data_IF_919593988674
#
_entry.id   IF_919593988674
#
_cell.length_a   1.000
_cell.length_b   1.000
_cell.length_c   1.000
_cell.angle_alpha   90.00
_cell.angle_beta   90.00
_cell.angle_gamma   90.00
#
_symmetry.space_group_name_H-M   'P 1'
#
loop_
_entity.id
_entity.type
_entity.pdbx_description
1 polymer ?
#
# COMPACT_ATOMS: atom_id res chain seq x y z
N UNK A 1 20.65 13.53 16.27
CA UNK A 1 20.54 14.87 16.77
C UNK A 1 19.59 15.07 17.87
N UNK A 2 19.70 15.44 19.26
CA UNK A 2 19.23 16.17 20.17
C UNK A 2 18.35 17.19 19.41
N UNK A 3 17.32 17.17 19.93
CA UNK A 3 16.28 18.95 19.51
C UNK A 3 15.20 18.85 20.78
N UNK A 4 15.27 20.44 20.86
CA UNK A 4 14.27 20.73 21.79
C UNK A 4 12.81 21.29 21.14
N UNK A 5 12.16 20.93 22.01
CA UNK A 5 10.32 21.34 21.54
C UNK A 5 10.22 22.19 21.48
N UNK A 6 9.50 23.46 21.19
CA UNK A 6 9.28 24.92 21.74
C UNK A 6 7.84 24.97 22.54
N UNK A 7 8.52 25.00 23.88
CA UNK A 7 7.67 24.93 25.10
C UNK A 7 8.74 25.87 26.20
N UNK A 8 7.76 26.48 27.20
CA UNK A 8 8.41 27.60 28.05
C UNK A 8 9.55 26.54 28.63
N UNK A 9 9.83 25.99 28.95
CA UNK A 9 10.73 24.98 29.34
C UNK A 9 11.51 23.43 28.72
N UNK A 10 10.99 23.68 27.44
CA UNK A 10 11.66 23.01 26.50
C UNK A 10 12.05 21.33 26.60
N UNK A 11 10.69 20.20 26.33
CA UNK A 11 11.60 19.07 26.49
C UNK A 11 12.75 18.54 25.38
N UNK A 12 13.39 17.96 26.04
CA UNK A 12 14.83 17.63 25.19
C UNK A 12 14.43 16.21 24.11
N UNK A 13 14.11 15.85 23.08
CA UNK A 13 13.83 14.39 21.87
C UNK A 13 15.27 14.27 21.72
N UNK A 14 15.81 13.15 20.85
CA UNK A 14 16.41 12.59 20.11
C UNK A 14 17.92 11.72 20.99
N UNK A 15 18.94 12.08 20.31
CA UNK A 15 20.26 11.86 20.83
C UNK A 15 21.12 12.73 21.44
N UNK A 16 22.00 12.90 22.59
CA UNK A 16 23.03 13.48 22.82
C UNK A 16 23.95 12.93 23.97
N UNK A 17 25.04 12.20 23.43
CA UNK A 17 26.17 11.37 23.47
C UNK A 17 25.87 9.95 23.78
N UNK A 18 26.20 9.38 24.91
CA UNK A 18 25.19 7.94 24.30
C UNK A 18 23.63 7.97 25.23
N UNK A 19 23.47 9.18 25.61
CA UNK A 19 21.72 9.42 26.61
C UNK A 19 20.68 9.27 25.48
N UNK A 20 19.87 8.53 25.05
CA UNK A 20 18.71 8.84 24.35
C UNK A 20 17.41 9.01 25.16
N UNK A 21 16.60 10.64 24.77
CA UNK A 21 16.00 11.28 25.30
C UNK A 21 14.49 10.91 24.32
N UNK A 22 13.21 10.00 24.74
CA UNK A 22 12.38 9.91 24.38
C UNK A 22 10.90 10.36 25.03
N UNK A 23 10.48 11.05 24.22
CA UNK A 23 9.37 11.35 25.02
C UNK A 23 7.84 10.61 24.57
N UNK A 24 7.52 10.43 25.87
CA UNK A 24 5.96 9.45 25.62
C UNK A 24 4.93 9.85 26.51
N UNK A 25 3.62 10.08 26.13
CA UNK A 25 2.77 10.90 26.97
C UNK A 25 3.16 12.11 27.57
N UNK A 26 3.99 13.47 26.94
CA UNK A 26 4.40 14.15 27.92
C UNK A 26 5.26 14.14 29.02
N UNK A 27 5.92 12.72 29.52
CA UNK A 27 7.20 12.60 29.84
C UNK A 27 8.60 11.93 29.02
N UNK A 28 9.17 12.75 29.80
CA UNK A 28 10.52 12.66 29.37
C UNK A 28 11.27 11.25 29.94
N UNK A 29 12.09 10.15 29.23
CA UNK A 29 12.44 8.75 29.47
C UNK A 29 14.00 9.05 28.88
N UNK A 30 14.94 8.45 29.84
CA UNK A 30 16.27 8.45 29.19
C UNK A 30 16.41 7.71 29.66
N UNK A 31 17.59 7.09 28.71
CA UNK A 31 18.21 5.97 28.34
C UNK A 31 19.21 6.19 28.05
N UNK A 32 20.16 4.77 28.20
CA UNK A 32 21.65 4.70 27.78
C UNK A 32 21.78 4.08 26.63
N UNK A 33 22.47 4.46 25.41
CA UNK A 33 22.58 3.46 24.26
C UNK A 33 23.61 2.48 24.46
N UNK A 34 23.44 1.42 24.06
CA UNK A 34 24.27 0.00 23.97
C UNK A 34 25.40 0.56 22.87
N UNK A 35 26.93 0.19 23.28
CA UNK A 35 27.95 0.70 22.85
C UNK A 35 27.82 -0.43 21.64
N UNK A 36 27.63 -1.21 21.46
CA UNK A 36 27.48 -2.30 20.29
C UNK A 36 26.11 -2.43 20.21
N UNK A 37 25.25 -3.03 19.32
CA UNK A 37 24.55 -3.72 18.60
C UNK A 37 24.14 -4.65 17.78
N UNK A 38 23.95 -5.69 18.14
CA UNK A 38 24.07 -7.11 17.48
C UNK A 38 23.32 -7.30 16.11
N UNK A 39 23.36 -6.57 15.20
CA UNK A 39 22.35 -6.92 14.10
C UNK A 39 22.70 -8.11 13.76
N UNK A 40 21.28 -8.97 13.93
CA UNK A 40 21.54 -10.77 13.19
C UNK A 40 21.77 -10.45 11.38
N UNK A 41 22.70 -10.89 10.89
CA UNK A 41 22.84 -11.28 9.84
C UNK A 41 22.04 -12.79 8.97
N UNK A 42 21.27 -12.83 9.53
CA UNK A 42 20.78 -14.44 9.48
C UNK A 42 19.72 -13.61 7.87
N UNK A 43 20.04 -15.05 6.95
CA UNK A 43 18.91 -14.76 5.29
C UNK A 43 17.57 -14.19 6.06
N UNK A 44 17.00 -14.81 7.14
CA UNK A 44 15.59 -14.64 8.13
C UNK A 44 15.64 -13.13 8.41
N UNK A 45 16.54 -12.56 9.31
CA UNK A 45 16.72 -11.51 9.90
C UNK A 45 16.82 -10.24 8.89
N UNK A 46 17.48 -10.59 7.06
CA UNK A 46 17.41 -9.61 6.77
C UNK A 46 16.34 -9.61 5.75
N UNK A 47 15.80 -10.69 5.31
CA UNK A 47 14.26 -10.84 4.77
C UNK A 47 13.33 -10.01 5.60
N UNK A 48 13.11 -10.46 6.77
CA UNK A 48 12.13 -9.53 7.70
C UNK A 48 12.38 -8.36 8.33
N UNK A 49 13.71 -8.14 8.03
CA UNK A 49 13.50 -6.05 8.11
C UNK A 49 13.21 -5.59 6.52
N UNK A 50 13.65 -5.71 5.91
CA UNK A 50 13.01 -5.92 4.33
C UNK A 50 11.94 -5.89 4.25
N UNK A 51 11.29 -7.19 4.14
CA UNK A 51 9.36 -7.25 4.24
C UNK A 51 8.51 -6.00 5.06
N UNK A 52 9.29 -5.67 6.23
CA UNK A 52 8.65 -4.62 6.91
C UNK A 52 9.26 -3.33 6.62
N UNK A 53 10.47 -3.23 6.07
CA UNK A 53 10.76 -1.53 4.80
C UNK A 53 9.56 -1.46 4.22
N UNK A 54 9.81 -2.18 3.20
CA UNK A 54 8.72 -2.44 2.29
C UNK A 54 7.00 -2.27 2.27
N UNK A 55 6.36 -3.40 3.60
CA UNK A 55 5.29 -2.92 4.56
C UNK A 55 4.62 -1.43 4.77
N UNK A 56 6.00 -0.88 5.28
CA UNK A 56 6.11 0.40 6.22
C UNK A 56 5.40 1.55 4.45
N UNK A 57 6.22 1.41 3.80
CA UNK A 57 5.84 1.72 2.62
C UNK A 57 4.72 2.05 1.89
N UNK A 58 4.42 0.58 1.75
CA UNK A 58 3.28 0.00 1.15
C UNK A 58 1.66 0.95 2.20
N UNK A 59 2.09 0.68 3.19
CA UNK A 59 0.98 1.26 4.08
C UNK A 59 1.14 2.90 3.81
N UNK A 60 1.94 3.37 3.69
CA UNK A 60 1.73 4.85 3.40
C UNK A 60 1.30 5.06 2.18
N UNK A 61 1.27 4.36 1.05
CA UNK A 61 0.82 4.48 -0.29
C UNK A 61 -0.73 3.89 -0.22
N UNK A 62 -1.03 3.19 0.91
CA UNK A 62 -2.56 3.26 0.75
C UNK A 62 -3.57 4.22 1.89
N UNK A 63 -2.50 4.67 2.76
CA UNK A 63 -3.11 5.10 3.75
C UNK A 63 -3.16 6.65 3.29
N UNK A 64 -2.50 7.12 2.55
CA UNK A 64 -2.68 8.24 1.77
C UNK A 64 -4.19 8.60 0.69
N UNK A 65 -4.52 7.26 0.43
CA UNK A 65 -5.67 8.01 0.17
C UNK A 65 -7.02 7.48 1.32
N UNK A 66 -7.31 8.86 1.31
CA UNK A 66 -8.48 9.14 2.60
C UNK A 66 -9.46 8.27 2.36
N UNK A 67 -10.38 7.34 1.37
CA UNK A 67 -11.04 6.52 1.26
C UNK A 67 -10.55 4.94 1.57
N UNK A 68 -9.72 4.56 1.33
CA UNK A 68 -8.82 3.22 1.75
C UNK A 68 -8.36 3.51 2.62
N UNK A 69 -8.12 4.94 3.58
CA UNK A 69 -7.34 5.08 5.13
C UNK A 69 -8.85 4.51 5.48
N UNK A 70 -10.30 4.97 5.61
CA UNK A 70 -11.60 4.87 5.72
C UNK A 70 -11.77 3.43 5.96
N UNK A 71 -11.64 2.97 4.74
CA UNK A 71 -12.21 1.32 4.59
C UNK A 71 -11.10 0.80 5.90
N UNK A 72 -10.06 0.76 5.99
CA UNK A 72 -9.10 0.31 7.28
C UNK A 72 -9.31 0.35 8.65
N UNK A 73 -10.34 1.96 8.49
CA UNK A 73 -10.43 1.70 9.92
C UNK A 73 -11.79 1.58 10.46
N UNK A 74 -12.68 1.32 9.72
CA UNK A 74 -13.67 0.09 9.66
C UNK A 74 -13.47 -1.46 10.13
N UNK A 75 -12.11 -1.78 9.62
CA UNK A 75 -12.04 -3.15 9.61
C UNK A 75 -11.70 -3.65 10.80
N UNK A 76 -12.34 -4.66 10.75
CA UNK A 76 -12.31 -5.94 12.32
C UNK A 76 -10.59 -6.14 12.52
N UNK A 77 -9.93 -5.57 12.34
CA UNK A 77 -8.48 -5.73 12.43
C UNK A 77 -7.92 -4.95 13.63
N UNK A 78 -6.92 -5.69 14.20
CA UNK A 78 -6.09 -4.92 15.66
C UNK A 78 -5.03 -4.01 14.72
N UNK A 79 -5.41 -2.78 15.56
CA UNK A 79 -4.33 -1.95 15.19
C UNK A 79 -4.87 -0.44 15.54
N UNK A 80 -4.46 0.34 15.90
CA UNK A 80 -4.27 2.29 16.53
C UNK A 80 -4.81 2.81 15.25
N UNK A 81 -4.58 2.97 14.10
CA UNK A 81 -4.78 3.70 13.65
C UNK A 81 -4.80 2.60 11.85
N UNK A 82 -5.29 2.99 10.55
CA UNK A 82 -6.02 2.73 9.28
C UNK A 82 -4.50 1.72 9.34
N UNK A 83 -3.49 2.66 9.50
CA UNK A 83 -1.43 2.58 8.64
C UNK A 83 -1.20 1.13 9.56
N UNK A 84 -1.15 1.12 10.76
CA UNK A 84 -1.07 -0.11 12.18
C UNK A 84 -1.63 -1.50 11.45
N UNK A 85 -3.29 -0.91 11.36
CA UNK A 85 -3.80 -2.03 10.55
C UNK A 85 -3.20 -2.57 9.31
N UNK A 86 -3.37 -1.69 7.81
CA UNK A 86 -2.67 -1.97 6.88
C UNK A 86 -1.25 -2.73 7.00
N UNK A 87 -0.25 -2.67 8.26
CA UNK A 87 1.00 -3.33 8.46
C UNK A 87 0.72 -4.61 9.01
N UNK A 88 0.18 -4.57 9.70
CA UNK A 88 -0.12 -6.17 10.86
C UNK A 88 -0.80 -7.33 9.87
N UNK A 89 -1.33 -6.78 9.09
CA UNK A 89 -2.45 -7.70 8.05
C UNK A 89 -1.88 -7.96 6.68
N UNK A 90 -0.94 -7.21 6.42
CA UNK A 90 0.24 -7.40 5.54
C UNK A 90 1.24 -8.02 5.61
N UNK A 91 2.22 -7.72 6.59
CA UNK A 91 3.56 -8.35 6.89
C UNK A 91 3.51 -9.79 6.63
N UNK A 92 2.54 -10.65 7.67
CA UNK A 92 2.70 -12.00 7.07
C UNK A 92 2.23 -12.68 5.76
N UNK A 93 2.03 -11.53 4.82
CA UNK A 93 1.40 -11.68 3.69
C UNK A 93 2.62 -11.80 2.93
N UNK A 94 3.61 -11.09 3.33
CA UNK A 94 5.05 -11.08 2.14
C UNK A 94 5.80 -12.24 2.10
N UNK A 95 6.51 -12.47 1.04
CA UNK A 95 7.07 -13.68 0.50
C UNK A 95 8.97 -13.09 0.28
N UNK A 96 9.56 -13.69 0.75
CA UNK A 96 11.17 -13.58 0.65
C UNK A 96 11.33 -11.87 0.64
N UNK A 97 10.70 -11.24 1.85
CA UNK A 97 11.02 -10.27 1.78
C UNK A 97 10.50 -9.08 1.00
N UNK A 98 9.87 -9.53 -0.02
CA UNK A 98 8.78 -8.52 -0.81
C UNK A 98 7.25 -8.63 -0.56
N UNK A 99 6.41 -7.96 -0.86
CA UNK A 99 5.11 -8.26 -1.59
C UNK A 99 4.92 -9.25 -2.17
N UNK A 100 3.92 -10.26 -1.86
CA UNK A 100 3.03 -11.27 -2.75
C UNK A 100 1.66 -11.17 -3.51
N UNK A 101 1.13 -11.72 -4.23
CA UNK A 101 -0.32 -11.25 -4.15
C UNK A 101 -1.28 -11.44 -3.29
N UNK A 102 -0.47 -12.16 -2.00
CA UNK A 102 -1.33 -12.42 -0.76
C UNK A 102 -1.77 -11.34 -0.08
N UNK A 103 -0.92 -9.62 -0.51
CA UNK A 103 -1.41 -8.99 -0.21
C UNK A 103 -2.26 -8.27 -0.57
N UNK A 104 -2.92 -7.22 0.49
CA UNK A 104 -4.10 -6.36 -0.08
C UNK A 104 -3.87 -5.37 0.51
N UNK A 105 -4.94 -4.20 -0.57
CA UNK A 105 -4.99 -2.66 -0.84
C UNK A 105 -5.90 -2.23 0.28
N UNK A 106 -6.81 -2.92 0.05
CA UNK A 106 -8.08 -3.01 1.15
C UNK A 106 -8.81 -4.16 1.58
N UNK A 107 -9.57 -4.20 3.09
CA UNK A 107 -10.35 -4.94 3.71
C UNK A 107 -11.02 -6.31 2.73
N UNK A 108 -11.52 -7.23 3.56
CA UNK A 108 -12.55 -8.27 2.34
C UNK A 108 -13.81 -7.05 2.21
N UNK A 109 -14.27 -7.17 1.18
CA UNK A 109 -15.96 -6.48 0.38
C UNK A 109 -16.51 -7.17 -0.37
N UNK A 110 -17.35 -6.88 -1.49
CA UNK A 110 -17.61 -7.45 -2.40
C UNK A 110 -16.77 -8.37 -2.85
N UNK A 111 -17.33 -9.80 -3.82
CA UNK A 111 -15.83 -10.24 -4.33
C UNK A 111 -16.28 -9.91 -5.92
N UNK A 112 -14.88 -9.44 -6.27
CA UNK A 112 -14.83 -9.57 -8.04
C UNK A 112 -13.87 -10.75 -8.73
N UNK A 113 -14.52 -10.61 -10.01
CA UNK A 113 -14.00 -12.11 -10.78
C UNK A 113 -13.62 -10.97 -12.00
N UNK A 114 -12.02 -11.10 -12.24
CA UNK A 114 -12.09 -9.53 -13.28
C UNK A 114 -10.69 -10.27 -14.09
N UNK A 115 -11.16 -10.04 -15.09
CA UNK A 115 -9.53 -10.44 -16.40
C UNK A 115 -8.86 -9.08 -16.39
N UNK A 116 -7.50 -9.66 -16.49
CA UNK A 116 -6.40 -8.63 -16.45
C UNK A 116 -5.42 -8.99 -17.24
N UNK A 117 -4.68 -7.94 -17.97
CA UNK A 117 -3.85 -8.05 -19.07
C UNK A 117 -2.63 -7.00 -18.98
N UNK A 118 -1.83 -7.26 -19.42
CA UNK A 118 -0.56 -6.07 -19.07
C UNK A 118 0.02 -6.21 -20.78
N UNK A 119 -0.11 -4.53 -21.32
CA UNK A 119 1.44 -5.05 -22.52
C UNK A 119 2.13 -3.81 -22.17
N UNK A 120 2.77 -3.77 -22.90
CA UNK A 120 3.95 -2.91 -23.30
C UNK A 120 3.41 -1.09 -22.78
N UNK A 121 2.39 -1.01 -23.29
CA UNK A 121 1.68 0.43 -22.93
C UNK A 121 0.48 0.63 -21.69
N UNK A 122 -0.11 -0.36 -21.66
CA UNK A 122 -1.05 -0.34 -21.03
C UNK A 122 -1.30 -1.55 -19.76
N UNK A 123 -2.18 -1.22 -19.14
CA UNK A 123 -2.90 -2.35 -17.87
C UNK A 123 -4.22 -2.01 -18.52
N UNK A 124 -4.57 -3.75 -18.90
CA UNK A 124 -6.44 -3.89 -19.09
C UNK A 124 -7.16 -4.72 -17.82
N UNK A 125 -7.96 -4.15 -17.00
CA UNK A 125 -9.01 -4.72 -16.17
C UNK A 125 -10.62 -4.32 -17.16
N UNK A 126 -10.79 -5.52 -17.34
CA UNK A 126 -12.14 -5.90 -17.62
C UNK A 126 -13.00 -6.65 -16.68
N UNK A 127 -14.25 -6.49 -17.83
CA UNK A 127 -15.59 -6.97 -16.81
C UNK A 127 -15.58 -6.94 -15.41
N UNK A 128 -15.76 -5.99 -15.49
CA UNK A 128 -16.29 -5.95 -13.70
C UNK A 128 -18.09 -5.63 -13.99
N UNK A 129 -18.92 -6.54 -13.03
CA UNK A 129 -20.12 -6.59 -13.15
C UNK A 129 -20.53 -6.14 -11.86
N UNK A 130 -21.29 -5.08 -11.07
CA UNK A 130 -21.44 -4.84 -9.80
C UNK A 130 -22.84 -4.91 -9.90
N UNK A 131 -23.17 -5.46 -8.86
CA UNK A 131 -24.95 -5.94 -8.72
C UNK A 131 -25.27 -5.10 -8.07
N UNK A 132 -26.85 -4.41 -8.57
CA UNK A 132 -27.73 -3.55 -8.33
C UNK A 132 -28.04 -3.70 -6.70
N UNK A 133 -27.61 -4.41 -5.51
CA UNK A 133 -27.68 -4.57 -4.72
C UNK A 133 -26.30 -3.84 -3.99
N UNK A 134 -25.35 -3.45 -5.22
CA UNK A 134 -24.13 -2.45 -4.62
C UNK A 134 -23.50 -1.34 -4.72
N UNK A 135 -24.84 -1.05 -5.81
CA UNK A 135 -24.44 0.80 -6.37
C UNK A 135 -26.26 0.97 -7.02
N UNK A 136 -26.22 1.73 -6.22
CA UNK A 136 -27.60 2.57 -6.61
C UNK A 136 -27.32 3.50 -8.07
N UNK A 137 -28.07 4.49 -8.67
CA UNK A 137 -28.00 4.97 -9.56
C UNK A 137 -27.33 6.48 -8.77
N UNK A 138 -26.77 6.92 -9.41
CA UNK A 138 -26.37 8.65 -8.85
C UNK A 138 -25.11 8.06 -8.03
N UNK A 139 -24.63 6.68 -7.65
CA UNK A 139 -23.28 6.49 -7.14
C UNK A 139 -21.92 6.60 -8.22
N UNK A 140 -20.61 7.22 -7.23
CA UNK A 140 -19.79 7.29 -7.93
C UNK A 140 -18.68 6.03 -7.39
N UNK A 141 -17.90 5.37 -8.91
CA UNK A 141 -16.96 4.16 -8.32
C UNK A 141 -15.49 5.24 -8.71
N UNK A 142 -14.93 4.33 -7.68
CA UNK A 142 -13.60 5.24 -7.91
C UNK A 142 -12.33 3.48 -8.16
N UNK A 143 -11.21 3.21 -8.93
CA UNK A 143 -10.63 1.86 -8.58
C UNK A 143 -9.69 2.33 -8.39
N UNK A 144 -8.64 1.93 -6.95
CA UNK A 144 -7.85 2.43 -6.85
C UNK A 144 -6.93 0.65 -7.05
N UNK A 145 -5.32 1.28 -7.65
CA UNK A 145 -4.21 0.74 -8.54
C UNK A 145 -2.98 0.98 -7.77
N UNK A 146 -1.96 -0.04 -7.40
CA UNK A 146 -1.73 0.41 -7.06
C UNK A 146 0.13 -1.26 -7.98
N UNK A 147 0.72 -0.53 -8.18
CA UNK A 147 2.03 -1.28 -9.52
C UNK A 147 3.60 -1.30 -8.14
N UNK A 148 3.47 -2.54 -8.11
CA UNK A 148 4.61 -3.12 -7.00
C UNK A 148 5.71 -3.59 -7.86
N UNK A 149 6.86 -2.31 -8.46
CA UNK A 149 7.84 -3.04 -8.98
C UNK A 149 8.68 -4.01 -8.66
N UNK A 150 9.21 -4.79 -8.65
CA UNK A 150 10.51 -5.75 -8.04
C UNK A 150 11.36 -6.72 -8.77
N UNK A 151 12.76 -6.78 -8.27
CA UNK A 151 13.79 -7.59 -8.50
C UNK A 151 14.35 -6.87 -9.94
N UNK A 152 15.07 -5.54 -9.36
CA UNK A 152 15.75 -4.53 -10.30
C UNK A 152 16.83 -5.78 -10.52
N UNK A 153 17.61 -5.52 -11.86
CA UNK A 153 18.55 -6.29 -12.52
C UNK A 153 19.90 -6.20 -11.52
N UNK A 154 19.97 -5.07 -10.35
CA UNK A 154 21.15 -4.87 -9.74
C UNK A 154 21.14 -5.82 -8.23
N UNK A 155 20.89 -6.84 -8.63
CA UNK A 155 20.45 -8.19 -7.44
C UNK A 155 19.80 -7.45 -5.94
N UNK A 156 19.29 -5.86 -5.77
CA UNK A 156 19.26 -5.65 -4.45
C UNK A 156 17.22 -5.53 -4.51
N UNK A 157 16.87 -6.55 -3.37
CA UNK A 157 15.60 -6.38 -2.89
C UNK A 157 15.22 -4.89 -2.79
N UNK A 158 14.83 -4.25 -3.54
CA UNK A 158 14.06 -2.99 -4.00
C UNK A 158 12.49 -3.04 -4.74
N UNK A 159 12.12 -2.43 -4.26
CA UNK A 159 10.52 -1.91 -4.76
C UNK A 159 10.60 -1.03 -4.98
N UNK A 160 9.95 -0.15 -6.09
CA UNK A 160 9.27 0.89 -6.32
C UNK A 160 7.87 0.93 -6.76
N UNK A 161 7.05 1.61 -6.53
CA UNK A 161 5.64 1.85 -6.46
C UNK A 161 5.09 2.74 -7.71
N UNK A 162 3.99 2.31 -8.27
CA UNK A 162 3.26 3.23 -9.10
C UNK A 162 1.62 3.43 -8.73
N UNK A 163 1.07 4.46 -8.33
CA UNK A 163 -0.25 4.64 -8.22
C UNK A 163 -1.19 5.09 -9.32
N UNK A 164 -2.21 4.61 -9.91
CA UNK A 164 -3.26 5.22 -10.45
C UNK A 164 -4.69 5.00 -9.70
N UNK A 165 -5.80 6.21 -10.46
CA UNK A 165 -7.17 5.99 -9.79
C UNK A 165 -7.69 6.71 -10.56
N UNK A 166 -8.79 5.83 -10.92
CA UNK A 166 -9.69 5.97 -12.04
C UNK A 166 -11.43 6.01 -11.25
N UNK A 167 -11.78 7.62 -11.41
CA UNK A 167 -12.92 8.07 -10.69
C UNK A 167 -14.03 7.80 -12.19
N UNK A 168 -15.20 7.55 -11.62
CA UNK A 168 -16.74 7.41 -12.41
C UNK A 168 -17.29 8.22 -12.06
N UNK A 169 -17.89 8.93 -12.07
CA UNK A 169 -19.18 9.66 -11.18
C UNK A 169 -20.76 9.03 -12.18
N UNK A 170 -21.92 8.98 -11.29
CA UNK A 170 -22.77 8.87 -11.12
C UNK A 170 -22.49 7.78 -12.38
N UNK A 171 -22.55 6.27 -11.92
CA UNK A 171 -22.89 5.21 -12.74
C UNK A 171 -24.40 4.64 -13.22
N UNK A 172 -24.16 4.84 -14.29
CA UNK A 172 -25.52 4.36 -14.79
C UNK A 172 -25.59 3.44 -15.52
N UNK A 173 -24.87 2.80 -16.13
CA UNK A 173 -24.47 1.41 -16.40
C UNK A 173 -23.65 0.18 -15.16
N UNK A 174 -23.94 -0.52 -14.39
CA UNK A 174 -23.17 -1.75 -13.90
C UNK A 174 -22.55 -2.49 -14.25
N UNK A 175 -23.13 -2.70 -15.65
CA UNK A 175 -22.20 -4.06 -16.57
C UNK A 175 -20.96 -3.87 -17.34
N UNK A 176 -20.03 -4.71 -17.50
CA UNK A 176 -18.66 -4.53 -18.05
C UNK A 176 -18.01 -3.08 -18.38
N UNK A 177 -17.97 -2.95 -17.01
CA UNK A 177 -17.29 -1.78 -16.45
C UNK A 177 -15.52 -2.21 -17.05
N UNK A 178 -14.96 -1.72 -17.44
CA UNK A 178 -13.55 -1.95 -17.81
C UNK A 178 -12.56 -0.67 -17.97
N UNK A 179 -11.69 -0.78 -17.50
CA UNK A 179 -10.32 0.26 -16.67
C UNK A 179 -9.19 0.14 -17.53
N UNK A 180 -8.35 1.04 -18.25
CA UNK A 180 -7.52 0.98 -19.14
C UNK A 180 -6.40 2.01 -18.28
N UNK A 181 -5.38 1.33 -17.79
CA UNK A 181 -4.02 2.37 -17.61
C UNK A 181 -2.97 2.64 -18.32
N UNK A 182 -3.41 3.55 -19.24
CA UNK A 182 -1.98 3.93 -19.72
C UNK A 182 -1.03 4.61 -19.46
N UNK A 183 0.06 3.55 -19.32
CA UNK A 183 1.57 4.05 -19.07
C UNK A 183 1.94 5.07 -19.69
N UNK A 184 2.63 6.12 -18.86
CA UNK A 184 3.37 7.33 -19.34
C UNK A 184 4.82 6.44 -20.18
N UNK A 185 5.65 7.63 -20.53
CA UNK A 185 7.07 7.42 -21.24
C UNK A 185 7.77 6.73 -19.91
N UNK A 186 8.13 7.53 -19.05
CA UNK A 186 8.82 7.81 -17.65
C UNK A 186 8.69 6.38 -16.98
N UNK A 187 7.38 6.23 -16.98
CA UNK A 187 6.90 4.95 -16.05
C UNK A 187 6.75 3.59 -17.34
N UNK A 188 6.68 3.84 -18.56
CA UNK A 188 7.55 2.38 -19.34
C UNK A 188 8.71 2.31 -18.83
N UNK A 189 9.76 3.27 -19.02
CA UNK A 189 11.08 2.90 -18.54
C UNK A 189 11.47 2.77 -17.38
N UNK A 190 10.45 3.08 -16.51
CA UNK A 190 10.56 2.48 -14.86
C UNK A 190 10.51 0.90 -14.97
N UNK A 191 9.57 0.74 -15.02
CA UNK A 191 8.59 -0.62 -15.54
C UNK A 191 9.77 -1.93 -16.33
N UNK A 192 10.32 -1.31 -17.40
CA UNK A 192 11.74 -1.71 -17.98
C UNK A 192 12.34 -2.20 -17.44
N UNK A 193 12.88 -1.56 -16.38
CA UNK A 193 13.98 -1.76 -15.63
C UNK A 193 14.14 -2.92 -14.67
N UNK A 194 12.72 -3.52 -14.27
CA UNK A 194 12.52 -4.38 -13.39
C UNK A 194 12.00 -5.69 -14.21
N UNK A 195 12.08 -7.07 -13.35
CA UNK A 195 11.38 -8.02 -13.45
C UNK A 195 10.16 -8.10 -13.79
N UNK A 196 9.25 -8.22 -12.55
CA UNK A 196 8.30 -8.61 -12.13
C UNK A 196 7.41 -7.28 -12.02
N UNK A 197 5.96 -7.22 -12.00
CA UNK A 197 5.23 -6.52 -11.50
C UNK A 197 4.32 -7.25 -10.39
N UNK A 198 3.84 -6.83 -9.21
CA UNK A 198 2.36 -7.16 -8.77
C UNK A 198 1.64 -5.83 -9.19
N UNK A 199 0.08 -6.27 -9.39
CA UNK A 199 -0.75 -5.15 -9.70
C UNK A 199 -2.02 -5.31 -8.36
N UNK A 200 -2.04 -4.40 -7.22
CA UNK A 200 -3.07 -4.66 -6.66
C UNK A 200 -3.70 -4.01 -7.01
N UNK A 201 -5.62 -4.05 -7.12
CA UNK A 201 -6.64 -3.23 -7.40
C UNK A 201 -7.74 -3.38 -6.71
N UNK A 202 -8.66 -2.44 -6.30
CA UNK A 202 -9.88 -2.06 -5.21
C UNK A 202 -10.49 -1.28 -5.80
N UNK A 203 -11.90 -1.60 -5.50
CA UNK A 203 -13.07 -1.34 -6.11
C UNK A 203 -13.34 -0.47 -4.83
N UNK A 204 -14.35 0.65 -4.96
CA UNK A 204 -14.66 1.85 -3.91
C UNK A 204 -16.06 2.28 -4.08
N UNK A 205 -16.93 2.21 -4.06
CA UNK A 205 -18.48 2.90 -4.36
C UNK A 205 -19.06 4.02 -2.73
N UNK A 206 -18.94 4.90 -3.48
CA UNK A 206 -19.01 6.55 -2.68
C UNK A 206 -20.55 6.60 -3.44
N UNK A 207 -21.62 7.84 -2.12
CA UNK A 207 -22.55 8.34 -2.52
C UNK A 207 -22.42 9.45 -1.43
N UNK A 208 -22.94 10.46 -1.80
CA UNK A 208 -23.03 11.85 -0.95
C UNK A 208 -21.60 12.18 -0.16
N UNK A 209 -20.23 12.31 -0.94
CA UNK A 209 -19.29 11.92 -0.13
C UNK A 209 -18.56 11.04 1.07
N UNK A 210 -19.30 9.53 0.83
CA UNK A 210 -19.47 8.68 1.84
C UNK A 210 -19.44 7.31 1.18
N UNK A 211 -17.81 6.71 1.69
CA UNK A 211 -17.92 5.23 1.67
C UNK A 211 -19.32 4.20 1.23
N UNK A 212 -19.76 3.69 0.24
CA UNK A 212 -21.36 3.05 0.81
C UNK A 212 -20.52 1.74 1.10
N UNK A 213 -19.72 1.11 0.01
CA UNK A 213 -19.35 -0.13 -0.37
C UNK A 213 -17.61 -0.27 -0.65
N UNK A 214 -17.24 -1.14 -0.83
CA UNK A 214 -15.90 -1.86 -0.97
C UNK A 214 -15.94 -2.57 -1.51
N UNK A 215 -14.76 -3.79 -2.85
CA UNK A 215 -14.43 -4.77 -3.31
C UNK A 215 -13.43 -5.28 -1.97
N UNK A 216 -13.14 -6.74 -2.37
CA UNK A 216 -12.35 -7.36 -1.67
C UNK A 216 -10.91 -6.98 -2.78
N UNK A 217 -9.31 -6.69 -1.97
CA UNK A 217 -8.59 -6.55 -2.96
C UNK A 217 -8.16 -7.59 -4.05
N UNK A 218 -8.04 -7.04 -5.27
CA UNK A 218 -7.50 -8.12 -6.36
C UNK A 218 -5.91 -7.96 -6.21
N UNK A 219 -5.25 -8.59 -6.83
CA UNK A 219 -3.58 -8.69 -6.86
C UNK A 219 -3.60 -9.78 -7.82
N UNK A 220 -2.76 -9.39 -9.03
CA UNK A 220 -1.76 -10.46 -9.94
C UNK A 220 -0.60 -10.27 -10.09
N UNK A 221 0.33 -11.03 -10.16
CA UNK A 221 1.61 -10.67 -10.76
C UNK A 221 1.54 -10.83 -12.39
N UNK A 222 3.14 -10.78 -12.97
CA UNK A 222 2.95 -9.96 -14.35
C UNK A 222 4.68 -10.44 -14.21
N UNK A 223 4.87 -10.83 -15.21
CA UNK A 223 6.34 -11.05 -15.92
C UNK A 223 6.37 -9.98 -16.35
N UNK A 224 7.63 -9.19 -16.60
CA UNK A 224 7.77 -8.18 -17.88
C UNK A 224 8.74 -9.07 -18.69
N UNK A 225 8.72 -9.19 -19.69
CA UNK A 225 9.61 -9.76 -21.30
C UNK A 225 10.26 -8.38 -21.47
N UNK A 226 11.35 -8.58 -22.16
CA UNK A 226 12.22 -7.56 -22.10
C UNK A 226 12.38 -8.22 -24.03
N UNK A 227 11.50 -8.15 -24.52
CA UNK A 227 11.31 -7.94 -26.45
C UNK A 227 12.25 -6.93 -27.03
#
# INVERSE_FOLDING_TARGET
MARFNPSFLGSPSGKLGKSVFRQINGKTFVSNRPDTYNISQSKYAKNSRQAFAIIVQFAKLITSSPQLAYCWQKAKIKGTSAYHRVIKHNLPLTADGLLSVRNIIIPKGFDCVLKSELTADLYYLGNLNLLESEVKAGNSLNAYFIFALSNPEANQLNMEFLTNITSFDQIQDTRNIEFNINFNQSEKKLIYKYKKMFVFSAFIISGENKVLNSSSSLAKEFLINKD
#
